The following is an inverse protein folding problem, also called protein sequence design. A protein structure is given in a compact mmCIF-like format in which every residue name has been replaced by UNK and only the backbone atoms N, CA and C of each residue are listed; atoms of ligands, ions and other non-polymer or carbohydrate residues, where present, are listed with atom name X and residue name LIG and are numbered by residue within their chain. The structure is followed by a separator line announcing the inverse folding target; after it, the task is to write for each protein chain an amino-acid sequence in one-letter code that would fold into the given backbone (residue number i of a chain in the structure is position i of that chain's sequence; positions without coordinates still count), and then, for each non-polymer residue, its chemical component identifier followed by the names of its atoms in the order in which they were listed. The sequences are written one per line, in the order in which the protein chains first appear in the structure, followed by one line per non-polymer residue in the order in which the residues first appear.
data_IF_356776100245
#
_entry.id   IF_356776100245
#
_cell.length_a   1.000
_cell.length_b   1.000
_cell.length_c   1.000
_cell.angle_alpha   90.00
_cell.angle_beta   90.00
_cell.angle_gamma   90.00
#
_symmetry.space_group_name_H-M   'P 1'
#
loop_
_entity.id
_entity.type
_entity.pdbx_description
1 polymer ?
#
# COMPACT_ATOMS: atom_id res chain seq x y z
N UNK A 1 -20.30 5.24 -20.51
CA UNK A 1 -20.40 3.79 -19.97
C UNK A 1 -19.08 3.78 -18.94
N UNK A 2 -19.19 2.41 -18.18
CA UNK A 2 -17.85 2.54 -16.88
C UNK A 2 -16.74 3.03 -17.09
N UNK A 3 -16.46 2.09 -18.39
CA UNK A 3 -15.15 2.13 -18.50
C UNK A 3 -14.45 3.36 -19.08
N UNK A 4 -15.10 4.35 -19.75
CA UNK A 4 -15.17 5.92 -20.19
C UNK A 4 -14.46 7.01 -18.74
N UNK A 5 -15.89 6.65 -18.05
CA UNK A 5 -15.55 7.07 -16.77
C UNK A 5 -14.26 6.65 -15.65
N UNK A 6 -14.00 5.54 -15.42
CA UNK A 6 -12.67 4.85 -15.23
C UNK A 6 -11.49 5.51 -15.65
N UNK A 7 -11.39 5.29 -16.61
CA UNK A 7 -10.18 5.71 -17.59
C UNK A 7 -10.09 7.13 -17.30
N UNK A 8 -11.34 7.98 -17.40
CA UNK A 8 -11.00 9.75 -17.28
C UNK A 8 -10.36 9.92 -15.64
N UNK A 9 -10.93 9.29 -14.97
CA UNK A 9 -10.63 9.25 -13.51
C UNK A 9 -9.35 9.12 -13.63
N UNK A 10 -8.72 7.95 -13.60
CA UNK A 10 -7.20 7.62 -13.73
C UNK A 10 -5.98 8.47 -14.60
N UNK A 11 -6.54 8.29 -15.92
CA UNK A 11 -6.23 9.44 -16.88
C UNK A 11 -5.69 11.44 -16.17
N UNK A 12 -5.91 11.64 -14.84
CA UNK A 12 -5.50 12.79 -14.05
C UNK A 12 -4.93 12.69 -13.75
N UNK A 13 -3.59 13.42 -13.95
CA UNK A 13 -1.98 13.56 -13.27
C UNK A 13 -2.49 14.22 -11.88
N UNK A 14 -2.82 14.24 -10.99
CA UNK A 14 -3.21 14.21 -9.66
C UNK A 14 -3.49 12.80 -9.44
N UNK A 15 -4.16 11.64 -10.26
CA UNK A 15 -4.51 10.13 -9.61
C UNK A 15 -3.31 9.72 -9.48
N UNK A 16 -2.08 9.83 -10.74
CA UNK A 16 -0.41 9.54 -10.66
C UNK A 16 -0.01 9.97 -9.65
N UNK A 17 0.11 11.18 -8.74
CA UNK A 17 0.54 11.73 -8.40
C UNK A 17 0.33 11.30 -6.61
N UNK A 18 -1.43 11.20 -6.58
CA UNK A 18 -1.75 10.14 -5.27
C UNK A 18 -1.22 8.50 -5.10
N UNK A 19 -0.90 8.22 -6.77
CA UNK A 19 -0.37 6.41 -6.24
C UNK A 19 1.05 6.83 -6.02
N UNK A 20 1.62 7.59 -6.63
CA UNK A 20 3.21 7.38 -6.53
C UNK A 20 3.38 7.95 -5.14
N UNK A 21 2.73 8.48 -3.84
CA UNK A 21 3.31 9.44 -2.66
C UNK A 21 2.45 8.20 -1.75
N UNK A 22 1.32 7.16 -2.16
CA UNK A 22 0.94 5.96 -1.39
C UNK A 22 1.76 4.52 -1.76
N UNK A 23 2.10 4.40 -2.51
CA UNK A 23 3.57 3.69 -2.55
C UNK A 23 4.60 4.13 -1.91
N UNK A 24 4.94 5.06 -2.17
CA UNK A 24 6.05 5.85 -1.34
C UNK A 24 6.07 6.15 0.09
N UNK A 25 5.07 6.34 0.53
CA UNK A 25 4.83 6.20 2.10
C UNK A 25 5.29 4.61 2.83
N UNK A 26 4.34 3.56 1.80
CA UNK A 26 4.54 2.49 2.30
C UNK A 26 6.03 1.81 2.19
N UNK A 27 6.65 2.59 1.11
CA UNK A 27 7.78 1.84 1.09
C UNK A 27 9.19 2.33 1.85
N UNK A 28 8.62 3.62 2.47
CA UNK A 28 10.06 4.35 3.59
C UNK A 28 9.84 3.83 4.44
N UNK A 29 9.10 2.47 4.75
CA UNK A 29 9.12 1.39 6.38
C UNK A 29 9.58 0.48 5.88
N UNK A 30 10.70 0.34 6.60
CA UNK A 30 11.44 -1.14 6.25
C UNK A 30 10.82 -2.32 7.07
N UNK A 31 9.83 -2.91 6.31
CA UNK A 31 9.36 -4.20 6.63
C UNK A 31 9.68 -5.66 6.60
N UNK A 32 10.85 -5.64 7.19
CA UNK A 32 11.26 -7.37 6.56
C UNK A 32 10.68 -7.77 8.37
N UNK A 33 10.75 -8.62 8.20
CA UNK A 33 9.92 -10.00 9.48
C UNK A 33 11.56 -10.35 9.81
N UNK A 34 11.34 -10.07 11.07
CA UNK A 34 12.54 -10.10 12.32
C UNK A 34 11.91 -10.61 13.25
N UNK A 35 12.57 -11.23 14.84
CA UNK A 35 12.12 -11.67 15.83
C UNK A 35 10.76 -11.18 16.09
N UNK A 36 9.92 -12.10 16.96
CA UNK A 36 8.05 -11.61 17.27
C UNK A 36 8.72 -10.81 18.90
N UNK A 37 8.22 -9.38 18.59
CA UNK A 37 8.31 -8.82 20.31
C UNK A 37 6.67 -8.84 20.79
N UNK A 38 6.50 -8.64 21.42
CA UNK A 38 5.09 -8.34 22.68
C UNK A 38 4.22 -7.43 21.75
N UNK A 39 3.04 -7.93 20.80
CA UNK A 39 2.15 -7.31 20.30
C UNK A 39 2.85 -7.03 18.95
N UNK A 40 3.54 -7.96 18.45
CA UNK A 40 4.32 -7.41 17.15
C UNK A 40 5.22 -8.66 16.76
N UNK A 41 4.07 -9.45 15.89
CA UNK A 41 4.71 -11.21 15.92
C UNK A 41 5.35 -10.96 14.58
N UNK A 42 5.83 -10.47 13.68
CA UNK A 42 6.76 -10.12 12.68
C UNK A 42 7.77 -9.57 12.85
N UNK A 43 7.54 -8.74 14.36
CA UNK A 43 8.58 -7.82 13.98
C UNK A 43 8.20 -6.24 14.48
N UNK A 44 8.82 -5.49 14.63
CA UNK A 44 8.29 -3.72 14.76
C UNK A 44 8.22 -2.92 13.40
N UNK A 45 8.86 -3.57 12.21
CA UNK A 45 8.85 -3.17 10.93
C UNK A 45 7.86 -3.43 10.07
N UNK A 46 7.13 -4.80 9.89
CA UNK A 46 5.75 -5.00 9.73
C UNK A 46 4.62 -4.37 10.47
N UNK A 47 4.72 -4.23 11.79
CA UNK A 47 3.58 -3.96 12.27
C UNK A 47 3.82 -2.18 12.49
N UNK A 48 4.58 -1.59 11.82
CA UNK A 48 4.77 -0.22 11.48
C UNK A 48 3.94 -0.12 10.16
N UNK A 49 4.57 -0.83 9.22
CA UNK A 49 4.33 -0.99 7.90
C UNK A 49 2.24 -1.29 7.81
N UNK A 50 2.10 -2.12 8.67
CA UNK A 50 0.36 -2.07 8.79
C UNK A 50 -0.30 -1.18 9.02
N UNK A 51 0.14 -0.29 10.40
CA UNK A 51 -0.47 0.86 10.80
C UNK A 51 -0.63 1.85 9.65
N UNK A 52 1.06 1.87 8.83
CA UNK A 52 0.63 3.00 7.88
C UNK A 52 -0.29 2.56 6.42
N UNK A 53 -0.36 1.35 6.36
CA UNK A 53 -1.21 0.70 5.39
C UNK A 53 -2.75 1.41 5.78
N UNK A 54 -3.13 0.95 7.10
CA UNK A 54 -4.66 1.14 8.02
C UNK A 54 -4.66 2.74 7.69
N UNK A 55 -3.80 3.58 8.52
CA UNK A 55 -3.59 4.90 8.31
C UNK A 55 -4.26 5.35 6.50
N UNK A 56 -3.40 4.98 5.68
CA UNK A 56 -3.72 5.23 4.49
C UNK A 56 -5.26 4.91 3.97
N UNK A 57 -6.00 3.37 4.42
CA UNK A 57 -6.95 3.49 3.82
C UNK A 57 -8.11 4.45 5.13
N UNK A 58 -8.08 4.81 6.10
CA UNK A 58 -8.78 6.15 6.91
C UNK A 58 -8.57 6.77 6.34
N UNK A 59 -7.26 7.67 5.88
CA UNK A 59 -7.74 8.77 5.14
C UNK A 59 -8.49 8.41 3.69
N UNK A 60 -8.51 7.93 2.97
CA UNK A 60 -9.07 7.57 2.09
C UNK A 60 -10.55 7.32 2.45
N UNK A 61 -11.25 7.11 3.66
CA UNK A 61 -12.58 7.07 3.77
C UNK A 61 -13.26 5.64 4.25
N UNK A 62 -12.05 4.41 4.42
CA UNK A 62 -12.39 3.23 4.58
C UNK A 62 -12.46 2.81 6.22
N UNK A 63 -13.53 2.28 6.48
CA UNK A 63 -13.64 1.33 7.40
C UNK A 63 -12.49 0.20 8.19
N UNK A 64 -11.44 0.61 8.78
CA UNK A 64 -10.41 -0.66 9.08
C UNK A 64 -10.18 -0.76 10.55
N UNK A 65 -9.53 -2.21 10.49
CA UNK A 65 -9.66 -2.50 11.92
C UNK A 65 -8.01 -4.07 11.81
N UNK A 66 -7.61 -3.47 12.79
CA UNK A 66 -6.39 -4.10 12.97
C UNK A 66 -6.56 -5.66 14.12
N UNK A 67 -6.29 -6.80 13.40
CA UNK A 67 -6.32 -8.07 13.93
C UNK A 67 -4.94 -8.31 14.45
N UNK A 68 -4.53 -7.54 15.90
CA UNK A 68 -3.29 -7.91 16.80
C UNK A 68 -1.72 -7.55 15.52
N UNK A 69 -1.68 -6.93 14.95
CA UNK A 69 -0.87 -6.84 14.33
C UNK A 69 -0.55 -8.20 13.03
N UNK A 70 -1.38 -9.28 12.99
CA UNK A 70 -1.44 -10.36 12.11
C UNK A 70 -1.61 -9.88 10.93
N UNK A 71 -3.58 -9.22 10.57
CA UNK A 71 -3.82 -8.49 9.55
C UNK A 71 -4.26 -7.61 10.15
N UNK A 72 -4.60 -6.69 8.59
CA UNK A 72 -5.71 -5.46 8.88
C UNK A 72 -6.31 -5.55 7.90
N UNK A 73 -8.03 -5.25 8.14
CA UNK A 73 -9.10 -4.69 7.21
C UNK A 73 -9.16 -3.73 6.34
N UNK A 74 -9.38 -3.09 5.13
CA UNK A 74 -10.13 -2.01 5.25
C UNK A 74 -11.29 -2.14 4.01
N UNK A 75 -12.65 -1.83 4.79
CA UNK A 75 -13.90 -2.14 4.08
C UNK A 75 -14.73 -0.88 3.24
N UNK A 76 -14.43 -0.88 2.28
CA UNK A 76 -15.59 -0.28 1.29
C UNK A 76 -16.94 0.42 1.61
N UNK A 77 -17.66 -0.73 2.17
CA UNK A 77 -18.98 -0.32 2.90
C UNK A 77 -19.12 -1.60 3.95
N UNK A 78 -20.30 -1.43 4.72
CA UNK A 78 -20.90 -2.24 5.65
C UNK A 78 -21.95 -3.12 4.51
N UNK A 79 -21.94 -3.37 3.36
CA UNK A 79 -22.83 -4.57 2.63
C UNK A 79 -22.26 -5.91 3.12
N UNK A 80 -22.56 -7.27 2.39
CA UNK A 80 -22.27 -8.10 2.39
C UNK A 80 -21.03 -8.09 1.85
N UNK A 81 -20.19 -9.01 1.70
CA UNK A 81 -18.63 -8.67 1.57
C UNK A 81 -18.74 -9.23 -0.26
N UNK A 82 -19.05 -8.94 -1.06
CA UNK A 82 -18.94 -9.60 -2.33
C UNK A 82 -17.34 -9.94 -3.16
N UNK A 83 -15.99 -9.12 -2.90
CA UNK A 83 -15.03 -9.88 -3.07
C UNK A 83 -14.08 -9.12 -1.91
N UNK A 84 -13.10 -9.87 -1.80
CA UNK A 84 -11.75 -9.83 -1.16
C UNK A 84 -10.41 -9.75 -1.85
N UNK A 85 -9.72 -8.66 -1.98
CA UNK A 85 -8.64 -8.71 -1.76
C UNK A 85 -7.95 -8.82 -0.92
N UNK A 86 -6.41 -9.44 -1.21
CA UNK A 86 -5.62 -10.11 -0.42
C UNK A 86 -4.22 -9.38 -0.84
N UNK A 87 -3.72 -8.35 0.07
CA UNK A 87 -2.46 -7.98 -0.45
C UNK A 87 -1.11 -8.32 0.98
N UNK A 88 -0.21 -8.24 0.76
CA UNK A 88 1.02 -8.13 1.69
C UNK A 88 1.66 -6.86 2.03
N UNK A 89 2.19 -6.79 3.32
CA UNK A 89 3.37 -5.32 3.36
C UNK A 89 4.57 -5.49 3.69
N UNK A 90 4.89 -6.63 4.39
CA UNK A 90 6.50 -7.23 4.45
C UNK A 90 6.79 -7.53 2.91
N UNK A 91 8.85 -7.53 3.45
CA UNK A 91 9.61 -7.58 2.13
C UNK A 91 10.66 -7.95 2.56
N UNK A 92 11.08 -8.80 1.24
CA UNK A 92 12.30 -9.90 1.69
C UNK A 92 13.77 -8.53 1.92
N UNK A 93 14.49 -9.16 2.51
CA UNK A 93 15.94 -8.46 3.04
C UNK A 93 16.32 -7.48 1.64
N UNK A 94 17.08 -6.59 2.19
CA UNK A 94 17.43 -5.23 1.09
C UNK A 94 18.25 -5.83 -0.27
N UNK A 95 19.29 -6.90 0.01
CA UNK A 95 19.86 -7.30 -0.99
C UNK A 95 21.52 -6.62 -1.19
N UNK A 96 21.66 -6.56 -2.63
CA UNK A 96 23.18 -5.48 -2.40
C UNK A 96 22.71 -4.86 -4.17
N UNK A 97 23.26 -4.37 -4.46
CA UNK A 97 23.59 -3.38 -5.91
C UNK A 97 22.27 -2.52 -6.11
N UNK A 98 22.09 -1.64 -5.22
CA UNK A 98 21.19 -0.55 -5.14
C UNK A 98 22.31 0.84 -5.76
N UNK A 99 21.87 0.84 -7.23
CA UNK A 99 22.56 1.95 -8.19
C UNK A 99 21.40 3.59 -7.96
N UNK A 100 20.38 2.88 -8.52
CA UNK A 100 19.55 4.47 -8.06
C UNK A 100 18.71 4.80 -6.93
N UNK A 101 18.68 4.36 -5.77
CA UNK A 101 18.51 4.89 -4.72
C UNK A 101 18.59 3.89 -3.21
N UNK A 102 18.71 4.32 -2.34
CA UNK A 102 18.52 3.33 -1.52
C UNK A 102 17.22 2.26 -1.21
N UNK A 103 17.04 1.37 -0.87
CA UNK A 103 15.95 0.25 -0.50
C UNK A 103 14.93 1.20 0.11
N UNK A 104 15.04 1.88 0.79
CA UNK A 104 13.76 2.71 1.97
C UNK A 104 13.46 3.95 1.23
N UNK A 105 14.43 3.97 0.20
CA UNK A 105 13.89 5.43 0.06
C UNK A 105 13.67 5.85 -1.25
N UNK A 106 12.00 5.70 -1.72
CA UNK A 106 11.48 6.28 -2.87
C UNK A 106 12.11 6.90 -3.44
N UNK A 107 12.42 6.59 -5.11
CA UNK A 107 12.76 7.00 -5.98
C UNK A 107 12.36 7.34 -7.64
N UNK A 108 11.08 8.31 -7.94
CA UNK A 108 11.00 8.40 -9.17
C UNK A 108 11.93 8.64 -10.24
N UNK A 109 12.71 7.81 -11.41
CA UNK A 109 13.53 8.16 -12.41
C UNK A 109 12.96 7.59 -13.61
N UNK A 110 12.65 8.73 -14.92
CA UNK A 110 12.33 8.26 -16.35
C UNK A 110 10.70 7.81 -16.38
N UNK A 111 10.02 7.98 -15.19
CA UNK A 111 8.84 7.30 -14.98
C UNK A 111 8.45 6.11 -14.50
N UNK A 112 9.92 5.64 -13.62
CA UNK A 112 9.94 3.87 -13.17
C UNK A 112 10.16 4.80 -11.22
N UNK A 113 9.37 3.92 -10.56
CA UNK A 113 9.43 4.21 -9.29
C UNK A 113 10.41 2.98 -8.80
N UNK A 114 11.48 3.35 -7.62
CA UNK A 114 12.37 2.29 -7.25
C UNK A 114 12.45 2.29 -5.78
N UNK A 115 12.11 1.17 -5.10
CA UNK A 115 12.16 0.87 -3.92
C UNK A 115 11.85 -0.33 -3.50
N UNK A 116 12.18 -0.97 -2.46
CA UNK A 116 11.95 -2.07 -1.93
C UNK A 116 10.30 -2.30 -1.62
N UNK A 117 10.14 -3.10 -2.52
CA UNK A 117 8.67 -3.11 -2.40
C UNK A 117 7.10 -2.37 -3.48
N UNK A 118 8.06 -1.59 -4.06
CA UNK A 118 7.22 -0.92 -5.21
C UNK A 118 6.73 -1.86 -6.34
N UNK A 119 7.29 -2.96 -6.35
CA UNK A 119 6.22 -4.26 -6.85
C UNK A 119 5.74 -4.92 -6.32
N UNK A 120 6.44 -5.27 -4.96
CA UNK A 120 5.84 -6.58 -4.23
C UNK A 120 6.25 -6.48 -3.13
N UNK A 121 4.83 -6.13 -2.22
CA UNK A 121 3.27 -6.23 -2.73
C UNK A 121 3.19 -4.51 -2.41
N UNK A 122 3.98 -4.00 -1.91
CA UNK A 122 3.07 -2.37 -1.85
C UNK A 122 2.66 -1.37 -2.62
N UNK A 123 3.03 -1.83 -3.66
CA UNK A 123 2.96 -0.95 -4.69
C UNK A 123 1.24 -1.60 -5.12
N UNK A 124 0.84 -2.69 -5.32
CA UNK A 124 -0.60 -3.25 -5.19
C UNK A 124 -2.05 -3.30 -4.44
N UNK A 125 -0.64 -2.95 -2.90
CA UNK A 125 -1.67 -2.58 -2.08
C UNK A 125 -2.36 -1.01 -1.79
N UNK A 126 -1.03 -0.19 -2.37
CA UNK A 126 -1.72 1.18 -2.28
C UNK A 126 -2.75 1.14 -3.83
N UNK A 127 -2.24 0.54 -4.96
CA UNK A 127 -3.22 0.67 -6.33
C UNK A 127 -4.30 0.02 -5.92
N UNK A 128 -4.73 -1.10 -4.95
CA UNK A 128 -6.29 -1.73 -4.41
C UNK A 128 -6.79 -0.55 -3.71
N UNK A 129 -6.28 0.41 -2.87
CA UNK A 129 -6.79 1.21 -2.04
C UNK A 129 -7.09 2.36 -2.94
N UNK A 130 -6.31 2.61 -3.93
CA UNK A 130 -7.10 3.86 -4.82
C UNK A 130 -8.16 3.45 -5.83
N UNK A 131 -7.92 1.87 -6.35
CA UNK A 131 -9.58 1.58 -7.01
C UNK A 131 -10.51 1.58 -6.29
N UNK A 132 -10.15 1.14 -4.55
CA UNK A 132 -11.43 0.96 -4.44
C UNK A 132 -12.40 2.79 -4.01
N UNK A 133 -11.23 3.55 -4.16
CA UNK A 133 -11.54 4.97 -3.57
C UNK A 133 -11.89 5.28 -4.99
N UNK A 134 -11.63 5.01 -6.39
CA UNK A 134 -12.20 5.16 -7.50
C UNK A 134 -13.64 4.48 -7.37
N UNK A 135 -13.67 3.45 -7.31
CA UNK A 135 -15.54 2.82 -6.99
C UNK A 135 -16.16 3.62 -6.01
N UNK A 136 -15.98 4.09 -4.67
CA UNK A 136 -16.70 4.85 -4.13
C UNK A 136 -17.10 6.45 -4.47
N UNK A 137 -16.08 6.99 -5.61
CA UNK A 137 -16.39 8.04 -6.28
C UNK A 137 -17.26 8.27 -7.23
N UNK A 138 -16.70 7.03 -7.87
CA UNK A 138 -18.05 7.02 -9.79
C UNK A 138 -19.33 6.24 -9.43
#
# INVERSE_FOLDING_TARGET
MYEEKINAYFDAPERRAELVEAISRLVRIRSVREEPLPGMPFGPGPAAALAEGLKLAEELGFATRNYDNYVGTADLNDKETALHILCHLDVVGEGTGWTVTEPYAPKEVDGMLYGRGTDDDKGPVAAVLLAMKAVKEL
#
